data_IF_490597852655
#
_entry.id   IF_490597852655
#
_cell.length_a   1.000
_cell.length_b   1.000
_cell.length_c   1.000
_cell.angle_alpha   90.00
_cell.angle_beta   90.00
_cell.angle_gamma   90.00
#
_symmetry.space_group_name_H-M   'P 1'
#
loop_
_entity.id
_entity.type
_entity.pdbx_description
1 polymer ?
#
# COMPACT_ATOMS: atom_id res chain seq x y z
N UNK A 1 8.35 -25.75 -22.59
CA UNK A 1 6.92 -26.50 -21.40
C UNK A 1 7.36 -24.85 -20.89
N UNK A 2 8.66 -24.74 -20.52
CA UNK A 2 8.27 -23.50 -19.47
C UNK A 2 7.91 -22.39 -19.75
N UNK A 3 7.96 -21.67 -20.99
CA UNK A 3 7.13 -20.80 -21.30
C UNK A 3 5.74 -20.53 -21.15
N UNK A 4 5.21 -21.68 -21.85
CA UNK A 4 3.62 -22.23 -21.27
C UNK A 4 3.06 -21.98 -19.68
N UNK A 5 3.94 -22.46 -18.57
CA UNK A 5 3.53 -22.17 -17.48
C UNK A 5 4.06 -20.85 -17.01
N UNK A 6 4.93 -19.95 -17.73
CA UNK A 6 5.00 -18.58 -17.69
C UNK A 6 3.76 -18.06 -18.07
N UNK A 7 3.03 -18.13 -19.20
CA UNK A 7 2.35 -17.36 -19.71
C UNK A 7 1.08 -17.97 -19.01
N UNK A 8 0.51 -19.07 -18.22
CA UNK A 8 -0.63 -19.36 -17.33
C UNK A 8 -0.35 -18.71 -15.91
N UNK A 9 0.52 -18.52 -15.26
CA UNK A 9 1.08 -17.90 -13.89
C UNK A 9 0.88 -16.48 -14.18
N UNK A 10 0.92 -15.88 -15.11
CA UNK A 10 1.04 -14.37 -15.38
C UNK A 10 -0.38 -13.64 -15.40
N UNK A 11 -1.02 -14.06 -15.75
CA UNK A 11 -2.50 -13.97 -15.65
C UNK A 11 -3.25 -14.19 -14.13
N UNK A 12 -2.75 -15.08 -13.70
CA UNK A 12 -2.97 -15.45 -11.81
C UNK A 12 -2.25 -14.84 -11.06
N UNK A 13 -1.11 -14.44 -11.21
CA UNK A 13 0.25 -13.23 -10.61
C UNK A 13 -0.72 -12.15 -10.75
N UNK A 14 -0.92 -11.39 -12.07
CA UNK A 14 -1.58 -10.25 -12.38
C UNK A 14 -2.83 -9.82 -11.68
N UNK A 15 -4.04 -11.20 -11.06
CA UNK A 15 -5.47 -10.85 -10.87
C UNK A 15 -4.54 -10.68 -9.54
N UNK A 16 -4.32 -11.49 -8.82
CA UNK A 16 -3.82 -12.06 -7.29
C UNK A 16 -2.81 -10.60 -6.92
N UNK A 17 -2.05 -9.78 -8.19
CA UNK A 17 -1.47 -8.54 -7.80
C UNK A 17 -2.10 -7.39 -7.38
N UNK A 18 -3.41 -7.15 -8.51
CA UNK A 18 -4.62 -6.46 -8.22
C UNK A 18 -5.44 -6.50 -7.21
N UNK A 19 -5.48 -7.85 -7.16
CA UNK A 19 -6.65 -8.14 -5.90
C UNK A 19 -5.89 -7.54 -4.29
N UNK A 20 -4.62 -8.26 -4.43
CA UNK A 20 -3.63 -7.83 -2.84
C UNK A 20 -3.39 -5.75 -3.21
N UNK A 21 -3.17 -5.84 -4.40
CA UNK A 21 -2.77 -3.66 -4.11
C UNK A 21 -4.25 -3.14 -3.80
N UNK A 22 -5.39 -3.55 -4.56
CA UNK A 22 -6.86 -3.24 -4.04
C UNK A 22 -6.72 -2.94 -1.78
N UNK A 23 -6.48 -4.69 -1.64
CA UNK A 23 -6.40 -4.92 -0.25
C UNK A 23 -5.30 -3.69 0.27
N UNK A 24 -4.05 -3.55 0.10
CA UNK A 24 -2.84 -3.08 0.73
C UNK A 24 -3.25 -1.16 0.48
N UNK A 25 -4.05 -0.63 -0.56
CA UNK A 25 -4.36 0.41 -0.84
C UNK A 25 -5.18 0.75 0.48
N UNK A 26 -6.60 -0.21 0.58
CA UNK A 26 -7.74 -0.17 1.88
C UNK A 26 -6.79 -0.51 3.26
N UNK A 27 -6.03 -1.02 3.81
CA UNK A 27 -5.18 -1.47 4.84
C UNK A 27 -4.65 -0.22 5.05
N UNK A 28 -3.84 0.26 4.12
CA UNK A 28 -2.62 1.68 3.60
C UNK A 28 -3.72 2.82 4.24
N UNK A 29 -5.02 2.81 4.10
CA UNK A 29 -5.73 4.27 4.11
C UNK A 29 -5.77 4.43 5.47
N UNK A 30 -6.55 2.74 5.67
CA UNK A 30 -7.30 3.30 7.40
C UNK A 30 -5.91 3.11 8.48
N UNK A 31 -4.76 2.40 7.93
CA UNK A 31 -3.55 3.01 8.84
C UNK A 31 -3.00 3.79 9.01
N UNK A 32 -3.10 4.82 7.85
CA UNK A 32 -3.01 6.49 7.68
C UNK A 32 -3.62 7.10 8.53
N UNK A 33 -5.24 6.65 8.21
CA UNK A 33 -6.27 7.46 9.09
C UNK A 33 -5.94 7.34 10.33
N UNK A 34 -5.44 6.13 11.08
CA UNK A 34 -5.50 5.53 11.99
C UNK A 34 -4.49 6.72 12.92
N UNK A 35 -2.94 6.49 12.08
CA UNK A 35 -1.87 7.14 12.52
C UNK A 35 -1.93 9.60 12.14
N UNK A 36 -3.11 9.14 11.90
CA UNK A 36 -3.43 10.63 11.86
C UNK A 36 -4.50 11.04 13.03
N UNK A 37 -5.22 10.21 13.11
CA UNK A 37 -6.11 10.77 14.16
C UNK A 37 -5.50 10.49 15.47
N UNK A 38 -4.69 9.22 16.08
CA UNK A 38 -3.88 8.86 17.10
C UNK A 38 -2.69 8.81 16.86
N UNK A 39 -1.64 9.53 16.75
CA UNK A 39 -0.06 9.42 16.36
C UNK A 39 0.59 8.68 17.98
N UNK A 40 0.23 9.42 18.89
CA UNK A 40 0.76 8.24 20.01
C UNK A 40 0.09 7.11 20.36
N UNK A 41 -1.04 6.70 20.28
CA UNK A 41 -1.26 5.19 20.20
C UNK A 41 -0.71 4.32 19.13
N UNK A 42 -0.79 4.87 17.65
CA UNK A 42 -0.24 4.46 16.55
C UNK A 42 1.45 3.98 16.74
N UNK A 43 2.28 5.44 17.59
CA UNK A 43 3.81 5.02 17.70
C UNK A 43 3.51 3.85 18.84
N UNK A 44 2.46 3.51 19.64
CA UNK A 44 2.65 2.85 20.68
C UNK A 44 2.88 1.23 20.06
N UNK A 45 2.09 0.70 19.30
CA UNK A 45 1.31 -0.31 18.51
C UNK A 45 2.61 -0.47 17.44
N UNK A 46 3.27 0.37 16.87
CA UNK A 46 4.22 0.18 16.00
C UNK A 46 5.91 -0.10 16.51
N UNK A 47 5.51 0.57 18.10
CA UNK A 47 6.87 0.08 19.20
C UNK A 47 6.48 -1.82 19.28
N UNK A 48 5.61 -1.90 19.46
CA UNK A 48 5.35 -2.94 19.62
C UNK A 48 5.70 -4.15 18.43
N UNK A 49 5.54 -3.90 17.11
CA UNK A 49 5.62 -4.41 16.23
C UNK A 49 7.19 -5.08 16.15
N UNK A 50 7.73 -6.55 15.56
CA UNK A 50 9.03 -6.96 15.57
C UNK A 50 9.80 -6.07 15.02
N UNK A 51 11.09 -5.41 14.89
CA UNK A 51 12.28 -5.15 14.72
C UNK A 51 12.27 -4.98 12.78
N UNK A 52 11.79 -6.09 12.61
CA UNK A 52 11.71 -6.61 11.16
C UNK A 52 10.25 -6.12 10.72
N UNK A 53 9.53 -5.95 10.97
CA UNK A 53 8.49 -5.44 10.64
C UNK A 53 8.28 -3.81 10.22
N UNK A 54 8.76 -3.10 11.27
CA UNK A 54 8.51 -1.87 11.34
C UNK A 54 8.58 -1.14 10.12
N UNK A 55 9.89 -1.35 9.83
CA UNK A 55 10.34 -0.53 7.70
C UNK A 55 9.18 -1.07 7.01
N UNK A 56 8.80 -2.02 6.83
CA UNK A 56 7.68 -2.24 6.09
C UNK A 56 6.57 -1.52 6.11
N UNK A 57 5.97 -1.13 7.69
CA UNK A 57 4.99 -0.24 8.03
C UNK A 57 5.56 1.11 7.46
N UNK A 58 6.65 1.11 7.51
CA UNK A 58 7.11 2.80 6.92
C UNK A 58 6.95 2.73 5.59
N UNK A 59 7.31 1.78 4.57
CA UNK A 59 7.32 1.24 3.10
C UNK A 59 6.05 2.01 2.77
N UNK A 60 4.86 1.29 3.42
CA UNK A 60 3.50 0.96 3.08
C UNK A 60 3.11 2.28 3.22
N UNK A 61 3.40 3.32 4.21
CA UNK A 61 3.03 4.58 4.72
C UNK A 61 3.37 5.81 3.86
N UNK A 62 4.67 5.16 3.68
CA UNK A 62 5.10 6.19 2.25
C UNK A 62 4.70 5.90 0.95
N UNK A 63 5.11 4.67 0.42
CA UNK A 63 3.88 4.50 -0.75
C UNK A 63 2.44 4.78 -0.88
N UNK A 64 2.03 4.73 0.48
CA UNK A 64 -0.11 5.78 0.21
C UNK A 64 0.67 6.92 0.33
N UNK A 65 1.51 7.68 0.96
CA UNK A 65 1.82 8.91 1.01
C UNK A 65 1.95 9.62 -0.55
N UNK A 66 2.79 8.82 -0.85
CA UNK A 66 3.24 9.15 -2.69
C UNK A 66 2.11 9.14 -3.56
N UNK A 67 1.25 7.61 -3.53
CA UNK A 67 -0.23 7.47 -3.85
C UNK A 67 -0.65 8.98 -3.94
N UNK A 68 -1.16 9.36 -2.72
CA UNK A 68 -2.09 10.33 -2.66
C UNK A 68 -1.68 11.48 -2.93
N UNK A 69 -0.61 12.00 -3.21
CA UNK A 69 0.02 13.09 -3.78
C UNK A 69 0.23 12.81 -5.41
N UNK A 70 0.31 11.84 -6.03
CA UNK A 70 0.17 11.42 -7.50
C UNK A 70 -1.42 11.61 -7.45
N UNK A 71 -2.08 11.13 -7.27
CA UNK A 71 -3.44 10.90 -7.52
C UNK A 71 -4.09 12.82 -7.68
N UNK A 72 -3.76 13.19 -6.46
CA UNK A 72 -4.25 14.60 -6.18
C UNK A 72 -3.70 15.28 -7.38
N UNK A 73 -2.49 15.47 -7.80
CA UNK A 73 -1.70 16.02 -9.03
C UNK A 73 -2.69 15.88 -10.50
N UNK A 74 -2.81 14.92 -10.40
CA UNK A 74 -3.60 14.24 -11.32
C UNK A 74 -5.29 15.16 -11.37
N UNK A 75 -5.68 15.18 -10.36
CA UNK A 75 -7.52 15.45 -10.88
C UNK A 75 -7.02 17.01 -10.44
N UNK A 76 -5.61 17.94 -9.80
CA UNK A 76 -5.82 19.10 -10.06
C UNK A 76 -5.05 19.59 -11.71
N UNK A 77 -5.15 18.35 -13.00
CA UNK A 77 -4.63 18.58 -13.89
C UNK A 77 -5.55 18.30 -14.74
N UNK A 78 -6.40 17.32 -14.90
CA UNK A 78 -7.96 17.60 -15.54
C UNK A 78 -9.15 18.49 -15.38
N UNK A 79 -8.85 19.33 -14.38
CA UNK A 79 -10.15 20.04 -13.97
C UNK A 79 -9.31 21.38 -14.45
N UNK A 80 -8.78 21.56 -15.56
CA UNK A 80 -8.82 22.83 -16.33
C UNK A 80 -9.70 22.74 -17.61
#
# INVERSE_FOLDING_TARGET
MIDRLKARLVPGARDWWRWSSVHFAVIGGAVTSWAASDPKGFAQVTALLPQWAQPLLGVVLAGTAIGLRITQRKDATHGR
#
